data_IF_034920273197
#
_entry.id   IF_034920273197
#
_cell.length_a   1.000
_cell.length_b   1.000
_cell.length_c   1.000
_cell.angle_alpha   90.00
_cell.angle_beta   90.00
_cell.angle_gamma   90.00
#
_symmetry.space_group_name_H-M   'P 1'
#
loop_
_entity.id
_entity.type
_entity.pdbx_description
1 polymer ?
#
# COMPACT_ATOMS: atom_id res chain seq x y z
N UNK A 1 10.62 11.10 4.36
CA UNK A 1 9.34 11.28 4.40
C UNK A 1 8.90 10.79 3.05
N UNK A 2 8.24 9.79 3.06
CA UNK A 2 7.32 9.05 2.00
C UNK A 2 5.73 9.64 2.20
N UNK A 3 5.38 10.02 0.75
CA UNK A 3 4.43 10.52 0.26
C UNK A 3 3.35 9.48 -0.34
N UNK A 4 1.78 9.46 0.34
CA UNK A 4 1.06 8.65 -0.62
C UNK A 4 0.67 9.45 -2.13
N UNK A 5 0.42 8.20 -2.70
CA UNK A 5 -0.46 8.22 -4.01
C UNK A 5 -1.56 9.71 -3.83
N UNK A 6 -2.22 9.72 -3.13
CA UNK A 6 -3.62 10.59 -3.11
C UNK A 6 -2.78 12.46 -2.48
N UNK A 7 -1.53 12.06 -1.72
CA UNK A 7 -1.11 13.64 -1.59
C UNK A 7 -0.34 14.18 -2.89
N UNK A 8 0.23 13.26 -3.72
CA UNK A 8 0.59 13.49 -4.34
C UNK A 8 -0.24 13.81 -5.69
N UNK A 9 -1.47 12.92 -5.63
CA UNK A 9 -2.58 13.46 -6.87
C UNK A 9 -2.96 14.83 -6.26
N UNK A 10 -3.18 15.38 -5.18
CA UNK A 10 -3.47 16.76 -4.90
C UNK A 10 -3.14 17.57 -5.03
N UNK A 11 -1.32 17.23 -5.02
CA UNK A 11 -0.18 18.53 -5.18
C UNK A 11 -0.45 18.70 -7.29
N UNK A 12 -0.62 17.59 -7.24
CA UNK A 12 -0.30 17.69 -9.25
C UNK A 12 -1.85 18.76 -9.68
N UNK A 13 -3.01 18.36 -8.82
CA UNK A 13 -4.12 18.97 -9.42
C UNK A 13 -3.96 20.62 -8.96
N UNK A 14 -4.11 20.53 -7.97
CA UNK A 14 -3.08 22.40 -7.27
C UNK A 14 -2.19 22.97 -8.45
N UNK A 15 -1.01 22.10 -8.69
CA UNK A 15 -0.55 22.94 -9.80
C UNK A 15 -1.03 23.08 -11.44
N UNK A 16 -2.02 21.95 -11.56
CA UNK A 16 -2.87 22.38 -12.65
C UNK A 16 -3.81 23.46 -12.82
N UNK A 17 -4.47 23.47 -11.41
CA UNK A 17 -5.30 24.48 -11.40
C UNK A 17 -4.16 25.93 -11.37
N UNK A 18 -3.29 25.86 -11.01
CA UNK A 18 -2.48 27.11 -11.08
C UNK A 18 -1.86 27.48 -12.13
N UNK A 19 -1.20 26.43 -12.53
CA UNK A 19 -1.32 26.44 -14.33
C UNK A 19 -2.13 27.72 -15.24
N UNK A 20 -3.76 27.21 -14.45
CA UNK A 20 -5.07 27.58 -15.71
C UNK A 20 -4.36 28.60 -15.06
N UNK A 21 -4.52 29.26 -14.06
CA UNK A 21 -5.36 30.39 -13.55
C UNK A 21 -4.06 31.58 -13.42
N UNK A 22 -3.00 31.50 -13.56
CA UNK A 22 -2.07 32.23 -13.19
C UNK A 22 -1.69 33.33 -14.43
N UNK A 23 -1.41 34.88 -14.50
CA UNK A 23 -1.55 35.60 -15.74
C UNK A 23 -0.16 35.42 -16.22
N UNK A 24 0.90 35.08 -15.26
CA UNK A 24 2.43 35.36 -15.64
C UNK A 24 2.79 34.00 -16.23
N UNK A 25 2.98 34.21 -17.41
CA UNK A 25 3.81 32.99 -18.01
C UNK A 25 4.89 32.41 -17.53
N UNK A 26 5.67 32.90 -17.10
CA UNK A 26 7.14 32.14 -16.17
C UNK A 26 6.50 31.11 -15.58
N UNK A 27 5.55 31.46 -14.64
CA UNK A 27 5.04 30.72 -13.11
C UNK A 27 3.97 30.03 -14.17
N UNK A 28 3.30 30.15 -15.02
CA UNK A 28 2.28 29.23 -15.80
C UNK A 28 3.20 27.84 -16.29
N UNK A 29 4.02 28.07 -16.73
CA UNK A 29 5.40 26.84 -17.44
C UNK A 29 5.78 26.02 -16.22
N UNK A 30 6.23 26.77 -14.65
CA UNK A 30 6.70 26.34 -13.52
C UNK A 30 5.79 24.95 -12.99
N UNK A 31 4.50 25.76 -12.95
CA UNK A 31 3.58 25.58 -12.15
C UNK A 31 2.92 23.78 -13.23
N UNK A 32 2.65 23.94 -14.00
CA UNK A 32 2.71 23.08 -15.68
C UNK A 32 4.24 21.98 -15.12
N UNK A 33 4.88 22.14 -15.45
CA UNK A 33 6.13 21.58 -14.93
C UNK A 33 6.18 20.54 -13.77
N UNK A 34 5.94 21.51 -12.64
CA UNK A 34 5.61 20.81 -11.41
C UNK A 34 4.24 20.16 -11.16
N UNK A 35 3.38 20.58 -11.53
CA UNK A 35 1.86 18.83 -12.24
C UNK A 35 2.46 17.83 -12.94
N UNK A 36 3.07 18.02 -13.72
CA UNK A 36 4.09 17.03 -14.23
C UNK A 36 4.92 16.19 -13.50
N UNK A 37 5.55 16.85 -12.59
CA UNK A 37 6.57 15.80 -11.82
C UNK A 37 5.65 15.15 -10.73
N UNK A 38 4.54 16.14 -10.13
CA UNK A 38 3.94 15.51 -9.05
C UNK A 38 3.19 14.15 -9.26
N UNK A 39 2.30 14.16 -10.71
CA UNK A 39 2.07 13.34 -11.91
C UNK A 39 3.40 11.68 -11.64
N UNK A 40 4.08 12.26 -11.78
CA UNK A 40 5.24 10.96 -11.73
C UNK A 40 5.97 10.32 -10.07
N UNK A 41 5.42 11.38 -9.59
CA UNK A 41 6.08 10.69 -8.09
C UNK A 41 4.50 10.30 -7.89
N UNK A 42 2.93 10.77 -8.33
CA UNK A 42 2.09 9.85 -7.34
C UNK A 42 1.94 8.49 -8.43
N UNK A 43 2.38 8.22 -9.39
CA UNK A 43 2.28 7.02 -10.15
C UNK A 43 3.59 6.15 -9.36
N UNK A 44 5.12 6.61 -8.94
CA UNK A 44 5.75 5.67 -8.27
C UNK A 44 5.22 5.81 -6.57
N UNK A 45 4.46 6.69 -6.12
CA UNK A 45 3.90 6.35 -4.79
C UNK A 45 2.46 5.12 -4.97
N UNK A 46 1.49 5.20 -6.38
CA UNK A 46 0.42 3.76 -6.33
C UNK A 46 1.25 2.67 -6.26
N UNK A 47 2.88 2.62 -6.74
CA UNK A 47 3.52 1.01 -7.26
C UNK A 47 4.12 0.88 -5.72
N UNK A 48 5.07 1.91 -5.06
CA UNK A 48 4.89 1.14 -3.78
C UNK A 48 3.99 1.33 -3.01
N UNK A 49 2.83 1.80 -2.81
CA UNK A 49 1.63 1.09 -2.30
C UNK A 49 1.09 -0.17 -2.66
N UNK A 50 0.96 -0.27 -3.60
CA UNK A 50 0.62 -1.78 -4.19
C UNK A 50 1.50 -3.05 -4.27
N UNK A 51 3.17 -2.26 -4.15
CA UNK A 51 3.66 -3.90 -3.21
C UNK A 51 3.72 -3.70 -2.21
N UNK A 52 3.87 -2.77 -1.18
CA UNK A 52 3.57 -2.71 -0.05
C UNK A 52 2.30 -3.67 0.74
N UNK A 53 1.11 -3.62 -0.07
CA UNK A 53 0.00 -4.24 0.22
C UNK A 53 0.09 -5.85 -0.64
N UNK A 54 0.57 -5.92 -1.37
CA UNK A 54 0.70 -7.39 -1.81
C UNK A 54 1.97 -8.05 -1.21
N UNK A 55 2.90 -7.58 -0.20
CA UNK A 55 3.93 -8.15 0.65
C UNK A 55 3.27 -8.59 1.79
N UNK A 56 2.24 -7.30 2.43
CA UNK A 56 1.51 -7.83 3.69
C UNK A 56 0.19 -8.90 3.74
N UNK A 57 -0.12 -8.74 2.37
CA UNK A 57 -1.23 -9.89 2.00
C UNK A 57 -0.71 -11.30 2.19
N UNK A 58 0.81 -11.12 1.21
CA UNK A 58 1.78 -12.74 1.24
C UNK A 58 1.80 -12.50 2.60
N UNK A 59 2.22 -12.08 3.75
CA UNK A 59 2.63 -12.12 5.10
C UNK A 59 1.77 -12.81 5.68
N UNK A 60 0.45 -12.43 5.79
CA UNK A 60 -1.17 -12.32 5.82
C UNK A 60 -0.86 -13.83 6.10
N UNK A 61 -1.24 -14.59 4.71
CA UNK A 61 -1.67 -15.81 4.30
C UNK A 61 -0.38 -16.85 5.07
N UNK A 62 1.21 -16.27 4.45
CA UNK A 62 1.59 -17.29 5.59
C UNK A 62 2.18 -17.48 7.28
N UNK A 63 1.35 -16.86 7.73
CA UNK A 63 0.74 -16.64 9.06
C UNK A 63 0.03 -17.26 9.37
N UNK A 64 -1.37 -17.04 8.48
CA UNK A 64 -2.67 -18.15 8.94
C UNK A 64 -2.16 -19.34 8.53
N UNK A 65 -0.94 -19.54 7.10
CA UNK A 65 -0.54 -21.30 6.92
C UNK A 65 0.62 -22.11 8.20
N UNK A 66 0.99 -21.31 8.64
CA UNK A 66 2.36 -21.35 10.09
C UNK A 66 1.19 -21.49 11.61
N UNK A 67 0.41 -20.55 11.65
CA UNK A 67 -0.48 -21.49 12.80
C UNK A 67 -1.57 -22.66 12.89
N UNK A 68 -1.52 -22.76 11.50
CA UNK A 68 -2.09 -24.08 10.96
C UNK A 68 -1.57 -25.02 11.43
N UNK A 69 -0.23 -24.96 11.05
CA UNK A 69 0.91 -26.03 10.71
C UNK A 69 0.96 -26.37 12.46
N UNK A 70 1.31 -25.08 13.35
CA UNK A 70 1.74 -25.46 14.45
C UNK A 70 0.66 -25.64 15.44
N UNK A 71 -0.82 -25.54 14.91
CA UNK A 71 -1.74 -26.48 15.69
C UNK A 71 -2.08 -27.79 15.15
N UNK A 72 -1.96 -28.10 13.84
CA UNK A 72 -1.46 -29.05 14.02
C UNK A 72 -0.41 -30.10 14.55
N UNK A 73 0.63 -29.85 14.65
CA UNK A 73 1.79 -30.57 15.21
C UNK A 73 1.55 -30.87 16.86
N UNK A 74 0.94 -29.46 16.88
CA UNK A 74 0.03 -29.80 18.67
C UNK A 74 -0.52 -30.61 18.76
N UNK A 75 -1.43 -31.16 18.03
CA UNK A 75 -2.35 -32.08 18.03
C UNK A 75 -1.83 -33.68 17.68
N UNK A 76 -0.64 -33.32 16.37
CA UNK A 76 -0.13 -34.81 16.35
C UNK A 76 1.03 -35.59 17.37
N UNK A 77 1.64 -34.20 18.51
CA UNK A 77 2.08 -34.34 19.18
C UNK A 77 1.48 -34.86 20.64
N UNK A 78 0.31 -35.06 20.52
CA UNK A 78 -0.79 -34.96 21.94
C UNK A 78 -0.69 -36.20 22.14
N UNK A 79 0.35 -36.66 23.34
CA UNK A 79 -0.15 -37.97 24.07
C UNK A 79 -1.59 -38.26 24.49
N UNK A 80 -2.27 -37.27 24.42
CA UNK A 80 -3.51 -36.95 24.96
C UNK A 80 -4.60 -37.71 23.70
N UNK A 81 -5.34 -38.92 23.88
CA UNK A 81 -6.03 -39.78 22.39
C UNK A 81 -7.49 -38.84 22.10
N UNK A 82 -8.18 -38.46 23.15
CA UNK A 82 -9.35 -37.70 22.59
C UNK A 82 -8.85 -36.04 22.33
N UNK A 83 -8.05 -35.57 22.11
CA UNK A 83 -7.32 -33.78 22.42
C UNK A 83 -7.85 -33.92 20.75
N UNK A 84 -9.28 -33.63 20.49
CA UNK A 84 -9.65 -32.57 19.01
C UNK A 84 -11.14 -32.48 19.04
N UNK A 85 -11.96 -34.24 19.80
CA UNK A 85 -13.27 -34.84 19.58
C UNK A 85 -13.96 -33.11 20.38
N UNK A 86 -13.29 -32.63 21.05
CA UNK A 86 -14.18 -31.42 22.25
C UNK A 86 -15.21 -30.52 22.14
N UNK A 87 -15.01 -30.43 20.36
CA UNK A 87 -15.54 -29.22 20.07
C UNK A 87 -17.07 -29.41 19.22
N UNK A 88 -17.74 -30.41 19.63
CA UNK A 88 -19.16 -31.03 19.14
C UNK A 88 -20.27 -30.69 19.97
#
# INVERSE_FOLDING_TARGET
MELTSDQCRAQEAIQWERAQSEPLENVRIVALRAAIAWGHEATAAERREARKRRTRAIAEIMHVQQQRSDDHDLRSFSENPDRGFADV
#
